data_IF_428329049768
#
_entry.id   IF_428329049768
#
_cell.length_a   1.000
_cell.length_b   1.000
_cell.length_c   1.000
_cell.angle_alpha   90.00
_cell.angle_beta   90.00
_cell.angle_gamma   90.00
#
_symmetry.space_group_name_H-M   'P 1'
#
loop_
_entity.id
_entity.type
_entity.pdbx_description
1 polymer ?
#
# COMPACT_ATOMS: atom_id res chain seq x y z
N UNK A 1 12.29 6.68 5.18
CA UNK A 1 10.97 6.08 5.68
C UNK A 1 10.86 4.63 5.64
N UNK A 2 10.94 3.89 6.98
CA UNK A 2 10.94 2.47 7.04
C UNK A 2 9.37 2.03 6.74
N UNK A 3 9.12 1.00 6.36
CA UNK A 3 7.49 0.27 6.66
C UNK A 3 6.58 0.44 7.71
N UNK A 4 7.01 0.72 8.88
CA UNK A 4 6.80 0.91 10.04
C UNK A 4 6.74 2.43 10.23
N UNK A 5 6.98 3.41 9.95
CA UNK A 5 7.29 4.55 9.76
C UNK A 5 5.62 4.94 8.49
N UNK A 6 5.58 4.03 8.05
CA UNK A 6 4.61 4.12 6.63
C UNK A 6 3.20 3.99 7.04
N UNK A 7 3.55 2.65 7.82
CA UNK A 7 2.04 2.02 8.91
C UNK A 7 1.24 2.96 10.09
N UNK A 8 2.31 3.64 10.90
CA UNK A 8 2.26 4.98 11.66
C UNK A 8 1.87 6.28 10.57
N UNK A 9 2.00 6.33 9.88
CA UNK A 9 1.31 7.10 9.33
C UNK A 9 -0.08 6.99 8.40
N UNK A 10 0.02 5.33 7.98
CA UNK A 10 -1.55 5.16 7.88
C UNK A 10 -2.49 5.16 9.17
N UNK A 11 -1.76 4.83 10.13
CA UNK A 11 -3.12 4.67 11.64
C UNK A 11 -2.86 6.03 12.07
N UNK A 12 -2.21 6.97 12.00
CA UNK A 12 -2.48 8.60 11.87
C UNK A 12 -3.67 9.07 10.94
N UNK A 13 -3.53 8.92 10.10
CA UNK A 13 -4.84 9.37 8.77
C UNK A 13 -5.84 8.88 8.73
N UNK A 14 -6.05 7.49 9.09
CA UNK A 14 -7.32 6.80 9.67
C UNK A 14 -7.74 6.91 10.57
N UNK A 15 -7.33 7.47 11.90
CA UNK A 15 -7.81 7.51 13.08
C UNK A 15 -8.13 6.49 13.90
N UNK A 16 -8.20 6.95 15.31
CA UNK A 16 -7.66 5.47 16.17
C UNK A 16 -9.36 5.77 16.47
N UNK A 17 -10.26 6.36 16.65
CA UNK A 17 -11.48 5.83 16.96
C UNK A 17 -12.43 5.11 16.43
N UNK A 18 -13.34 4.34 17.06
CA UNK A 18 -14.40 3.45 17.04
C UNK A 18 -15.35 4.53 16.34
N UNK A 19 -15.98 4.14 14.86
CA UNK A 19 -16.94 4.58 13.81
C UNK A 19 -18.45 3.56 13.28
N UNK A 20 -19.40 3.71 13.70
CA UNK A 20 -20.29 3.51 13.14
C UNK A 20 -21.52 4.25 13.12
N UNK A 21 -21.68 4.89 11.98
CA UNK A 21 -23.09 5.46 11.29
C UNK A 21 -23.56 4.95 10.57
N UNK A 22 -24.86 4.87 10.80
CA UNK A 22 -25.77 4.16 10.23
C UNK A 22 -26.08 4.75 8.24
N UNK A 23 -25.53 5.71 8.03
CA UNK A 23 -25.65 6.63 6.54
C UNK A 23 -24.27 5.94 5.92
N UNK A 24 -22.84 5.18 6.73
CA UNK A 24 -21.33 4.96 6.21
C UNK A 24 -21.71 3.13 5.79
N UNK A 25 -21.49 3.11 4.48
CA UNK A 25 -21.92 2.08 3.97
C UNK A 25 -20.90 1.09 4.27
N UNK A 26 -19.50 1.70 5.08
CA UNK A 26 -18.37 0.98 5.54
C UNK A 26 -18.92 0.36 6.51
N UNK A 27 -19.97 0.27 7.21
CA UNK A 27 -20.00 -0.46 8.48
C UNK A 27 -19.49 0.60 9.69
N UNK A 28 -19.09 -0.40 10.86
CA UNK A 28 -18.11 -0.58 11.57
C UNK A 28 -16.88 -0.68 11.39
N UNK A 29 -16.26 0.60 12.09
CA UNK A 29 -14.59 0.74 11.31
C UNK A 29 -14.04 1.19 12.10
N UNK A 30 -12.68 0.80 12.60
CA UNK A 30 -11.39 1.33 13.58
C UNK A 30 -10.56 0.97 13.14
N UNK A 31 -9.65 2.26 13.33
CA UNK A 31 -8.16 2.28 13.00
C UNK A 31 -8.30 2.50 11.07
N UNK A 32 -9.41 2.63 10.27
CA UNK A 32 -9.56 2.41 9.32
C UNK A 32 -9.94 0.65 8.52
N UNK A 33 -9.87 0.24 9.67
CA UNK A 33 -10.48 -1.49 9.41
C UNK A 33 -11.61 -1.55 9.61
N UNK A 34 -12.66 -2.18 8.59
CA UNK A 34 -14.02 -2.50 8.66
C UNK A 34 -14.42 -3.57 8.88
N UNK A 35 -15.51 -4.22 9.13
CA UNK A 35 -15.87 -5.58 10.08
C UNK A 35 -15.44 -6.89 8.90
N UNK A 36 -16.15 -5.94 7.47
CA UNK A 36 -15.69 -7.36 6.34
C UNK A 36 -13.84 -7.71 6.63
N UNK A 37 -13.12 -6.84 6.82
CA UNK A 37 -11.52 -6.39 6.76
C UNK A 37 -11.02 -7.48 8.54
N UNK A 38 -12.12 -7.12 9.02
CA UNK A 38 -11.58 -8.23 10.29
C UNK A 38 -12.17 -9.57 10.26
N UNK A 39 -13.15 -9.92 9.87
CA UNK A 39 -13.50 -11.35 9.83
C UNK A 39 -12.72 -12.39 8.60
N UNK A 40 -12.21 -11.08 7.29
CA UNK A 40 -11.17 -11.87 6.70
C UNK A 40 -9.99 -12.30 7.47
N UNK A 41 -9.40 -11.29 8.46
CA UNK A 41 -8.09 -11.18 9.51
C UNK A 41 -8.48 -12.32 9.48
N UNK A 42 -9.13 -12.59 11.07
CA UNK A 42 -9.63 -13.89 12.10
C UNK A 42 -9.69 -14.99 11.30
N UNK A 43 -10.35 -15.21 9.99
CA UNK A 43 -11.18 -16.16 9.47
C UNK A 43 -12.15 -16.53 9.93
N UNK A 44 -13.21 -15.59 10.71
CA UNK A 44 -14.21 -16.22 11.65
C UNK A 44 -15.65 -14.98 10.75
N UNK A 45 -16.64 -15.66 10.33
CA UNK A 45 -17.74 -14.78 10.06
C UNK A 45 -19.03 -14.13 10.87
N UNK A 46 -18.49 -14.85 12.03
CA UNK A 46 -19.50 -14.16 12.90
C UNK A 46 -19.14 -13.42 13.84
N UNK A 47 -18.05 -12.64 13.65
CA UNK A 47 -17.74 -11.27 14.72
C UNK A 47 -18.61 -10.20 14.16
N UNK A 48 -18.93 -9.35 15.07
CA UNK A 48 -19.70 -8.21 15.67
C UNK A 48 -19.05 -7.17 15.36
N UNK A 49 -19.89 -5.97 16.14
CA UNK A 49 -19.16 -4.12 15.68
C UNK A 49 -18.36 -4.41 16.94
N UNK A 50 -18.90 -5.27 18.32
CA UNK A 50 -18.06 -4.93 19.36
C UNK A 50 -16.49 -5.35 18.94
N UNK A 51 -16.66 -6.82 18.39
CA UNK A 51 -14.80 -7.11 17.89
C UNK A 51 -14.53 -6.06 16.84
N UNK A 52 -15.09 -5.36 16.50
CA UNK A 52 -14.27 -4.03 15.58
C UNK A 52 -14.31 -2.79 16.83
N UNK A 53 -14.80 -2.86 17.77
CA UNK A 53 -14.39 -2.05 18.85
C UNK A 53 -12.87 -2.54 19.47
N UNK A 54 -13.02 -3.41 20.02
CA UNK A 54 -12.46 -4.26 20.29
C UNK A 54 -10.77 -4.52 20.20
N UNK A 55 -10.77 -3.98 18.43
CA UNK A 55 -9.33 -3.55 18.01
C UNK A 55 -8.42 -2.72 18.56
N UNK A 56 -6.76 -3.78 19.08
CA UNK A 56 -6.38 -2.69 19.37
C UNK A 56 -5.21 -2.30 18.49
N UNK A 57 -4.47 -1.12 18.96
CA UNK A 57 -3.30 -0.25 17.55
C UNK A 57 -2.38 -1.65 17.01
N UNK A 58 -1.91 -2.98 17.84
CA UNK A 58 -1.16 -3.70 17.45
C UNK A 58 -1.83 -4.40 16.39
N UNK A 59 -2.82 -4.95 16.43
CA UNK A 59 -3.44 -5.69 15.33
C UNK A 59 -3.71 -5.41 14.28
N UNK A 60 -4.14 -3.28 14.54
CA UNK A 60 -4.81 -2.74 13.56
C UNK A 60 -3.08 -3.16 12.04
N UNK A 61 -1.63 -2.61 13.36
CA UNK A 61 -0.56 -3.00 12.64
C UNK A 61 0.00 -4.11 12.03
N UNK A 62 -0.67 -5.14 12.26
CA UNK A 62 -0.54 -6.52 11.76
C UNK A 62 -1.23 -6.49 10.91
N UNK A 63 -2.33 -5.87 11.10
CA UNK A 63 -3.22 -6.23 9.71
C UNK A 63 -2.98 -5.50 8.38
N UNK A 64 -2.33 -3.90 8.46
CA UNK A 64 -1.90 -3.03 7.81
C UNK A 64 -0.36 -3.91 7.33
N UNK A 65 0.39 -4.30 8.55
CA UNK A 65 1.59 -4.94 7.57
C UNK A 65 1.68 -6.10 6.73
N UNK A 66 0.07 -6.92 7.07
CA UNK A 66 0.27 -8.40 5.98
C UNK A 66 -0.35 -7.49 4.86
N UNK A 67 -1.44 -6.70 4.77
CA UNK A 67 -1.66 -6.29 2.98
C UNK A 67 -1.34 -5.90 2.46
N UNK A 68 -0.48 -4.83 3.02
CA UNK A 68 0.43 -3.94 2.80
C UNK A 68 2.06 -4.16 2.21
N UNK A 69 2.17 -5.06 3.06
CA UNK A 69 3.59 -5.32 3.05
C UNK A 69 4.10 -7.38 2.53
N UNK A 70 2.78 -7.96 3.47
CA UNK A 70 3.72 -9.28 3.32
C UNK A 70 2.85 -10.11 2.07
N UNK A 71 2.03 -9.44 1.71
CA UNK A 71 0.69 -10.31 0.77
C UNK A 71 0.68 -9.75 -0.25
N UNK A 72 1.32 -8.61 -0.72
CA UNK A 72 1.85 -8.19 -1.98
C UNK A 72 3.65 -8.67 -2.21
N UNK A 73 4.16 -9.55 -1.33
CA UNK A 73 5.69 -10.10 -1.34
C UNK A 73 6.94 -8.63 -1.17
N UNK A 74 6.86 -7.45 -0.89
CA UNK A 74 7.56 -6.52 -0.66
C UNK A 74 8.72 -6.63 0.04
N UNK A 75 8.30 -7.67 1.13
CA UNK A 75 8.93 -8.00 2.46
C UNK A 75 10.14 -9.12 1.86
N UNK A 76 9.99 -9.65 0.42
CA UNK A 76 11.25 -10.43 -0.30
C UNK A 76 12.00 -9.62 -1.04
N UNK A 77 11.80 -8.15 -1.01
CA UNK A 77 12.71 -7.26 -1.64
C UNK A 77 13.46 -7.05 -0.95
N UNK A 78 15.28 -6.58 -0.84
CA UNK A 78 16.45 -6.99 0.38
C UNK A 78 17.06 -5.58 0.15
N UNK A 79 16.74 -4.55 -1.54
CA UNK A 79 16.97 -3.33 -1.27
C UNK A 79 15.84 -2.30 -0.45
N UNK A 80 16.21 -2.20 0.80
CA UNK A 80 15.19 -1.09 1.54
C UNK A 80 14.82 0.13 0.82
N UNK A 81 14.97 0.83 0.39
CA UNK A 81 14.61 1.90 -0.37
C UNK A 81 13.27 1.62 -1.87
N UNK A 82 13.77 0.65 -2.14
CA UNK A 82 13.01 0.56 -3.45
C UNK A 82 11.33 -0.64 -2.67
N UNK A 83 11.66 -1.01 -1.71
CA UNK A 83 10.79 -1.91 -0.59
C UNK A 83 10.12 -0.73 -0.11
N UNK A 84 10.51 0.17 0.38
CA UNK A 84 9.62 1.28 0.80
C UNK A 84 9.57 2.28 0.10
N UNK A 85 9.27 1.87 -1.03
CA UNK A 85 8.81 3.16 -2.08
C UNK A 85 7.36 2.52 -2.74
N UNK A 86 7.70 1.09 -3.18
CA UNK A 86 6.41 0.19 -3.40
C UNK A 86 5.16 -0.01 -2.12
N UNK A 87 5.96 -0.38 -1.25
CA UNK A 87 5.07 -0.08 0.17
C UNK A 87 4.00 1.10 0.01
N UNK A 88 4.84 2.37 0.07
CA UNK A 88 4.22 3.66 0.19
C UNK A 88 3.33 3.52 -1.26
N UNK A 89 4.11 3.33 -2.43
CA UNK A 89 3.02 3.63 -3.61
C UNK A 89 1.58 2.62 -3.68
N UNK A 90 1.90 1.40 -2.79
CA UNK A 90 0.32 0.32 -2.63
C UNK A 90 -0.33 1.10 -1.50
N UNK A 91 -0.06 1.88 -0.56
CA UNK A 91 -0.66 2.93 0.23
C UNK A 91 -1.43 3.53 -0.90
N UNK A 92 -0.99 4.37 -1.31
CA UNK A 92 -1.87 5.53 -2.45
C UNK A 92 -2.77 5.10 -3.51
N UNK A 93 -1.66 3.83 -3.90
CA UNK A 93 -2.93 3.58 -5.64
C UNK A 93 -2.95 2.02 -5.57
N UNK A 94 -3.06 1.00 -4.37
CA UNK A 94 -3.54 -0.15 -4.06
C UNK A 94 -1.72 -1.16 -4.43
N UNK A 95 -1.83 -2.15 -3.91
CA UNK A 95 -0.47 -2.37 -4.09
C UNK A 95 0.01 -3.73 -5.00
N UNK A 96 -1.19 -3.63 -5.70
CA UNK A 96 -0.88 -4.50 -7.26
C UNK A 96 -0.94 -3.20 -8.33
N UNK A 97 -1.11 -2.42 -8.42
CA UNK A 97 -0.60 -1.51 -8.93
C UNK A 97 1.01 -1.41 -9.06
N UNK A 98 1.57 -1.20 -7.79
CA UNK A 98 3.04 -1.19 -7.14
C UNK A 98 3.55 -2.24 -7.74
N UNK A 99 2.92 -3.80 -7.64
CA UNK A 99 3.77 -5.04 -7.95
C UNK A 99 3.96 -4.71 -10.01
N UNK A 100 2.52 -4.68 -10.38
CA UNK A 100 2.62 -4.39 -11.44
C UNK A 100 3.68 -3.18 -12.12
N UNK A 101 3.29 -2.26 -11.83
CA UNK A 101 4.53 -1.28 -11.99
C UNK A 101 6.05 -1.75 -11.62
N UNK A 102 6.37 -2.42 -10.90
CA UNK A 102 7.90 -3.06 -10.96
C UNK A 102 7.94 -4.02 -12.02
N UNK A 103 6.97 -4.96 -11.97
CA UNK A 103 7.05 -6.10 -12.59
C UNK A 103 7.41 -5.39 -14.49
N UNK A 104 6.42 -4.27 -15.23
CA UNK A 104 6.43 -3.58 -16.31
C UNK A 104 7.93 -2.76 -16.28
N UNK A 105 8.51 -2.32 -15.54
CA UNK A 105 9.88 -1.83 -15.14
C UNK A 105 11.04 -2.56 -15.34
N UNK A 106 10.59 -3.88 -14.85
CA UNK A 106 11.65 -5.70 -14.96
C UNK A 106 11.49 -5.70 -16.21
N UNK A 107 10.26 -5.30 -17.17
CA UNK A 107 10.29 -6.40 -18.26
C UNK A 107 9.45 -7.85 -18.48
N UNK A 108 9.14 -7.92 -17.06
CA UNK A 108 8.42 -9.58 -16.71
C UNK A 108 6.83 -9.15 -17.07
N UNK A 109 6.10 -10.83 -16.57
CA UNK A 109 4.61 -10.46 -16.99
C UNK A 109 4.23 -9.68 -15.60
N UNK A 110 3.54 -9.13 -15.89
CA UNK A 110 2.54 -7.59 -15.05
C UNK A 110 1.15 -8.59 -14.44
N UNK A 111 1.60 -9.50 -13.31
CA UNK A 111 0.37 -10.52 -12.99
C UNK A 111 0.08 -10.44 -11.35
N UNK A 112 0.61 -9.24 -10.70
CA UNK A 112 0.71 -8.56 -9.46
C UNK A 112 1.04 -9.74 -8.57
N UNK A 113 1.95 -10.66 -8.62
CA UNK A 113 2.62 -11.37 -8.25
C UNK A 113 3.87 -11.14 -7.80
N UNK A 114 4.59 -11.37 -6.79
CA UNK A 114 6.45 -10.75 -6.25
C UNK A 114 6.72 -12.24 -6.47
N UNK A 115 6.86 -13.28 -6.95
CA UNK A 115 7.18 -14.51 -7.16
C UNK A 115 8.89 -14.94 -7.69
N UNK A 116 9.11 -16.09 -8.08
CA UNK A 116 10.78 -16.35 -8.35
C UNK A 116 11.34 -15.11 -9.50
N UNK A 117 10.41 -15.67 -10.57
CA UNK A 117 11.12 -14.45 -11.76
C UNK A 117 10.91 -13.27 -11.77
N UNK A 118 9.98 -12.47 -11.10
CA UNK A 118 10.05 -11.13 -10.52
C UNK A 118 11.35 -10.95 -9.47
N UNK A 119 11.77 -11.98 -8.83
CA UNK A 119 13.02 -11.64 -8.11
C UNK A 119 14.15 -11.54 -8.97
N UNK A 120 14.07 -12.56 -9.83
CA UNK A 120 15.30 -12.56 -10.39
C UNK A 120 15.96 -11.64 -11.64
N UNK A 121 14.47 -11.26 -12.21
CA UNK A 121 15.01 -9.88 -13.26
C UNK A 121 15.35 -8.90 -12.54
N UNK A 122 14.96 -8.58 -11.03
CA UNK A 122 15.24 -7.46 -9.99
C UNK A 122 16.44 -7.75 -9.84
N UNK A 123 17.23 -8.94 -9.32
CA UNK A 123 18.69 -9.05 -8.86
C UNK A 123 19.20 -9.00 -10.59
N UNK A 124 18.68 -9.39 -11.20
CA UNK A 124 19.53 -8.88 -12.91
C UNK A 124 19.40 -7.25 -13.18
N UNK A 125 18.43 -6.34 -13.05
CA UNK A 125 18.50 -5.49 -13.49
C UNK A 125 18.88 -4.17 -12.95
N UNK A 126 19.47 -4.97 -11.54
CA UNK A 126 19.98 -3.79 -10.40
C UNK A 126 18.76 -2.86 -9.75
N UNK A 127 18.91 -3.13 -8.36
CA UNK A 127 17.33 -2.56 -7.47
C UNK A 127 17.78 -1.30 -7.25
N UNK A 128 19.16 -0.35 -7.47
CA UNK A 128 18.94 0.90 -7.66
C UNK A 128 18.58 1.57 -8.35
N UNK A 129 19.01 0.79 -9.83
CA UNK A 129 18.57 1.85 -11.44
C UNK A 129 16.72 1.26 -11.13
N UNK A 130 16.41 0.21 -10.60
CA UNK A 130 15.01 -0.29 -10.62
C UNK A 130 13.83 0.84 -9.78
N UNK A 131 14.81 1.25 -8.46
CA UNK A 131 13.70 2.34 -7.96
C UNK A 131 13.23 3.44 -8.45
N UNK A 132 14.89 4.00 -8.95
CA UNK A 132 14.59 5.31 -10.12
C UNK A 132 13.07 5.03 -11.19
N UNK A 133 13.22 3.99 -11.94
CA UNK A 133 12.38 3.64 -12.76
C UNK A 133 11.12 3.22 -12.18
N UNK A 134 11.01 2.77 -11.31
CA UNK A 134 9.22 2.93 -10.34
C UNK A 134 8.75 3.80 -9.80
N UNK A 135 9.75 5.20 -9.59
CA UNK A 135 9.63 6.33 -9.13
C UNK A 135 8.84 6.98 -10.26
N UNK A 136 9.66 6.41 -11.63
CA UNK A 136 9.15 7.37 -12.86
C UNK A 136 8.16 6.89 -13.14
N UNK A 137 7.53 5.62 -13.35
CA UNK A 137 6.13 4.53 -13.38
C UNK A 137 5.20 5.60 -12.86
N UNK A 138 5.18 6.02 -11.31
CA UNK A 138 4.47 6.50 -10.18
C UNK A 138 4.10 7.49 -10.34
N UNK A 139 5.26 8.80 -10.88
CA UNK A 139 5.22 9.74 -11.53
C UNK A 139 3.75 10.27 -12.89
N UNK A 140 4.15 8.99 -13.68
CA UNK A 140 3.49 8.96 -14.94
C UNK A 140 1.81 8.53 -14.93
N UNK A 141 1.90 7.60 -13.46
CA UNK A 141 0.74 7.04 -12.75
C UNK A 141 -0.18 8.09 -12.36
N UNK A 142 0.20 9.17 -11.58
CA UNK A 142 -0.53 10.30 -10.80
C UNK A 142 -0.98 11.15 -12.01
N UNK A 143 0.23 11.56 -12.89
CA UNK A 143 -0.31 12.13 -13.71
C UNK A 143 -2.00 11.41 -15.12
N UNK A 144 -2.02 9.99 -15.11
CA UNK A 144 -2.88 9.93 -15.16
C UNK A 144 -4.02 9.83 -14.90
N UNK A 145 -3.51 9.83 -13.82
CA UNK A 145 -5.25 10.41 -12.64
C UNK A 145 -5.84 10.95 -12.70
N UNK A 146 -4.80 12.47 -12.66
CA UNK A 146 -5.55 13.45 -12.96
C UNK A 146 -6.01 13.62 -14.43
N UNK A 147 -5.44 13.54 -15.50
CA UNK A 147 -5.90 12.88 -16.65
C UNK A 147 -7.59 12.87 -16.74
N UNK A 148 -7.54 11.92 -15.99
CA UNK A 148 -8.96 11.08 -16.16
C UNK A 148 -10.08 11.71 -15.18
N UNK A 149 -9.73 12.57 -14.12
CA UNK A 149 -10.20 13.15 -13.38
C UNK A 149 -9.51 14.35 -12.57
N UNK A 150 -9.40 15.11 -13.43
CA UNK A 150 -9.18 16.69 -13.39
C UNK A 150 -9.29 16.72 -11.58
N UNK A 151 -10.10 16.83 -11.00
CA UNK A 151 -10.23 17.11 -9.71
C UNK A 151 -9.05 16.48 -8.64
N UNK A 152 -8.30 15.52 -9.13
CA UNK A 152 -7.37 15.28 -8.29
C UNK A 152 -5.98 15.83 -8.53
N UNK A 153 -6.25 17.01 -9.47
CA UNK A 153 -5.09 17.96 -9.67
C UNK A 153 -4.36 18.40 -8.35
N UNK A 154 -5.51 18.91 -7.19
CA UNK A 154 -5.61 19.04 -5.98
C UNK A 154 -4.75 18.66 -4.94
N UNK A 155 -4.28 17.58 -5.38
CA UNK A 155 -3.03 15.86 -4.83
C UNK A 155 -1.90 16.54 -5.33
N UNK A 156 -1.55 16.77 -6.88
CA UNK A 156 -0.41 16.34 -7.28
C UNK A 156 0.71 16.35 -6.87
N UNK A 157 0.90 17.84 -6.46
CA UNK A 157 2.48 18.32 -5.56
C UNK A 157 1.92 17.86 -4.26
N UNK A 158 1.75 16.78 -3.39
CA UNK A 158 1.68 15.74 -2.27
C UNK A 158 1.95 14.84 -3.01
N UNK A 159 1.54 14.27 -3.79
CA UNK A 159 2.02 13.00 -4.40
C UNK A 159 3.47 13.40 -4.78
N UNK A 160 3.48 14.31 -5.74
CA UNK A 160 5.20 14.17 -5.88
C UNK A 160 6.11 14.45 -5.45
N UNK A 161 5.38 15.11 -3.93
CA UNK A 161 6.68 15.23 -3.09
C UNK A 161 6.83 14.09 -2.65
N UNK A 162 5.96 13.40 -1.92
CA UNK A 162 5.75 12.37 -1.07
C UNK A 162 6.79 11.32 -2.44
N UNK A 163 6.54 11.19 -3.15
CA UNK A 163 7.25 10.29 -4.37
C UNK A 163 8.68 10.71 -4.69
N UNK A 164 9.38 11.84 -4.51
CA UNK A 164 10.60 12.28 -4.42
C UNK A 164 11.27 11.97 -3.20
N UNK A 165 10.31 11.89 -2.34
CA UNK A 165 11.26 11.01 -0.93
C UNK A 165 12.12 9.71 -0.68
N UNK A 166 11.65 9.38 -2.01
CA UNK A 166 12.75 7.63 -2.60
C UNK A 166 13.81 8.14 -3.56
N UNK A 167 14.31 9.30 -4.25
CA UNK A 167 14.86 9.34 -4.92
C UNK A 167 16.02 9.01 -4.89
N UNK A 168 16.92 8.62 -5.44
CA UNK A 168 17.97 7.66 -5.31
C UNK A 168 19.28 8.47 -5.68
#
# INVERSE_FOLDING_TARGET
MTGDEIIDGILEHEGREYTDHPADKGGPTKFGITLRTLRHWRSDPHLSAEDVAAIDEEEARAIYAHEYIEKPGFNLISYELLRTQLIDFGVTSGPDDAVKALQKVLGVAADGNIGPMTLAALRRYGMSRCNNLVLRHRCLHNARLVEKDPSQAVNIEGWTKRAFDFLN
#
